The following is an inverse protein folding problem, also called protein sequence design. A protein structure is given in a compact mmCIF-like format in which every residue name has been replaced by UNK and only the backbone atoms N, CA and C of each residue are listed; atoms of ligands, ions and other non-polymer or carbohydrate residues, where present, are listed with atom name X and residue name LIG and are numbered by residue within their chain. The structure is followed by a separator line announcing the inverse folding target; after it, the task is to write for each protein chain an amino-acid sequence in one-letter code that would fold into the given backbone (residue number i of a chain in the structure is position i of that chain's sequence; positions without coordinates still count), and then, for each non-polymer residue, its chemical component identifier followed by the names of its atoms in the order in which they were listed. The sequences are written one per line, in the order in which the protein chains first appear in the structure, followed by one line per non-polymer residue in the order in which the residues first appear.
data_IF_241797577210
#
_entry.id   IF_241797577210
#
_cell.length_a   1.000
_cell.length_b   1.000
_cell.length_c   1.000
_cell.angle_alpha   90.00
_cell.angle_beta   90.00
_cell.angle_gamma   90.00
#
_symmetry.space_group_name_H-M   'P 1'
#
loop_
_entity.id
_entity.type
_entity.pdbx_description
1 polymer ?
#
# COMPACT_ATOMS: atom_id res chain seq x y z
N UNK A 1 5.79 40.20 -48.66
CA UNK A 1 6.28 40.49 -47.92
C UNK A 1 6.08 40.85 -46.33
N UNK A 2 6.28 39.84 -45.46
CA UNK A 2 5.92 40.14 -43.60
C UNK A 2 4.65 40.49 -43.13
N UNK A 3 4.02 39.72 -42.95
CA UNK A 3 3.73 38.46 -41.54
C UNK A 3 4.18 39.80 -40.06
N UNK A 4 3.09 39.52 -39.59
CA UNK A 4 3.12 40.38 -37.92
C UNK A 4 1.54 40.21 -37.72
N UNK A 5 0.62 39.93 -36.85
CA UNK A 5 1.14 39.46 -35.58
C UNK A 5 -0.35 38.54 -35.10
N UNK A 6 -0.02 37.17 -34.43
CA UNK A 6 -1.09 36.68 -33.30
C UNK A 6 -0.80 36.96 -32.33
N UNK A 7 -0.81 38.35 -31.70
CA UNK A 7 -0.33 38.79 -29.97
C UNK A 7 -1.72 38.92 -29.25
N UNK A 8 -2.64 38.68 -29.55
CA UNK A 8 -3.85 39.71 -28.81
C UNK A 8 -4.70 38.08 -28.10
N UNK A 9 -4.46 36.53 -28.47
CA UNK A 9 -5.32 35.28 -27.93
C UNK A 9 -4.13 34.71 -26.52
N UNK A 10 -3.05 35.68 -26.53
CA UNK A 10 -2.05 35.19 -25.18
C UNK A 10 -2.71 35.88 -23.88
N UNK A 11 -2.51 37.18 -24.10
CA UNK A 11 -3.18 38.14 -22.94
C UNK A 11 -4.38 37.69 -22.21
N UNK A 12 -5.25 37.03 -23.03
CA UNK A 12 -6.43 36.89 -22.19
C UNK A 12 -6.66 35.41 -21.34
N UNK A 13 -6.04 34.19 -22.00
CA UNK A 13 -5.57 33.34 -21.59
C UNK A 13 -5.21 33.23 -20.01
N UNK A 14 -3.69 34.10 -19.69
CA UNK A 14 -3.04 34.55 -18.33
C UNK A 14 -4.55 35.22 -17.37
N UNK A 15 -4.92 36.59 -18.03
CA UNK A 15 -6.22 36.81 -17.21
C UNK A 15 -7.02 36.23 -16.54
N UNK A 16 -8.04 35.01 -17.39
CA UNK A 16 -8.76 34.27 -16.91
C UNK A 16 -7.94 33.33 -15.87
N UNK A 17 -6.64 32.66 -15.55
CA UNK A 17 -6.08 31.95 -14.76
C UNK A 17 -5.89 33.01 -13.70
N UNK A 18 -5.63 34.24 -13.60
CA UNK A 18 -5.98 35.12 -12.27
C UNK A 18 -6.66 35.83 -11.51
N UNK A 19 -7.85 35.55 -12.41
CA UNK A 19 -9.02 36.31 -11.97
C UNK A 19 -9.80 35.02 -11.29
N UNK A 20 -9.43 33.74 -11.37
CA UNK A 20 -10.20 32.11 -11.40
C UNK A 20 -9.57 32.12 -10.04
N UNK A 21 -7.89 32.32 -9.90
CA UNK A 21 -7.74 31.81 -8.79
C UNK A 21 -7.52 33.20 -7.43
N UNK A 22 -8.10 34.28 -7.59
CA UNK A 22 -8.33 35.06 -6.99
C UNK A 22 -10.34 35.19 -6.29
N UNK A 23 -10.58 34.88 -7.48
CA UNK A 23 -12.02 34.32 -6.68
C UNK A 23 -12.36 33.10 -6.46
N UNK A 24 -11.97 32.59 -6.17
CA UNK A 24 -11.57 31.14 -5.27
C UNK A 24 -10.56 31.51 -3.99
N UNK A 25 -10.29 32.61 -3.86
CA UNK A 25 -9.84 33.19 -2.68
C UNK A 25 -10.40 34.38 -2.21
N UNK A 26 -11.66 34.92 -2.60
CA UNK A 26 -12.15 35.88 -1.76
C UNK A 26 -13.78 35.62 -2.07
N UNK A 27 -14.16 34.39 -1.78
CA UNK A 27 -15.90 33.85 -1.45
C UNK A 27 -15.88 32.65 -0.40
N UNK A 28 -14.97 32.78 0.21
CA UNK A 28 -15.59 32.23 1.70
C UNK A 28 -15.19 32.79 2.96
N UNK A 29 -14.50 34.20 2.60
CA UNK A 29 -14.11 34.56 4.18
C UNK A 29 -14.92 35.27 4.85
N UNK A 30 -16.10 34.36 4.79
CA UNK A 30 -17.51 34.94 5.63
C UNK A 30 -17.63 32.90 5.96
N UNK A 31 -17.37 33.08 6.87
CA UNK A 31 -18.17 32.37 8.30
C UNK A 31 -17.17 30.96 8.06
N UNK A 32 -16.42 30.26 9.12
CA UNK A 32 -17.09 28.91 10.26
C UNK A 32 -15.83 28.52 10.80
N UNK A 33 -16.37 27.89 12.26
CA UNK A 33 -14.94 27.52 12.87
C UNK A 33 -14.28 26.38 11.70
N UNK A 34 -13.11 26.59 12.01
CA UNK A 34 -11.97 25.39 11.96
C UNK A 34 -12.15 24.25 11.26
N UNK A 35 -12.78 24.51 9.56
CA UNK A 35 -12.81 23.39 8.91
C UNK A 35 -11.64 23.11 8.03
N UNK A 36 -11.32 22.32 8.03
CA UNK A 36 -10.06 21.94 7.18
C UNK A 36 -10.39 22.09 5.78
N UNK A 37 -10.31 22.90 4.67
CA UNK A 37 -10.50 22.97 3.57
C UNK A 37 -9.80 21.56 2.55
N UNK A 38 -11.00 21.14 1.70
CA UNK A 38 -10.47 20.13 0.92
C UNK A 38 -9.91 20.22 0.17
N UNK A 39 -9.80 21.45 -0.68
CA UNK A 39 -8.73 22.11 -2.07
C UNK A 39 -7.70 22.48 -1.11
N UNK A 40 -7.35 22.71 0.36
CA UNK A 40 -6.21 23.41 0.35
C UNK A 40 -4.98 22.06 0.69
N UNK A 41 -6.00 20.97 1.21
CA UNK A 41 -5.44 19.66 1.23
C UNK A 41 -5.16 18.59 0.00
N UNK A 42 -5.34 18.96 -1.05
CA UNK A 42 -5.35 18.36 -2.43
C UNK A 42 -4.32 19.09 -2.76
N UNK A 43 -4.17 20.58 -2.31
CA UNK A 43 -3.35 21.08 -3.28
C UNK A 43 -1.91 21.15 -2.85
N UNK A 44 -1.91 20.46 -0.93
CA UNK A 44 -0.41 20.29 -0.23
C UNK A 44 -0.05 18.65 -0.69
N UNK A 45 -0.92 17.90 -1.06
CA UNK A 45 -0.18 16.55 -2.35
C UNK A 45 0.61 17.18 -3.04
N UNK A 46 0.36 18.10 -3.78
CA UNK A 46 1.36 18.64 -4.83
C UNK A 46 2.53 18.96 -4.50
N UNK A 47 2.80 19.31 -3.77
CA UNK A 47 4.34 19.63 -2.92
C UNK A 47 4.58 18.42 -1.69
N UNK A 48 3.86 17.28 -1.40
CA UNK A 48 4.12 16.16 -0.59
C UNK A 48 5.39 15.53 -1.20
N UNK A 49 6.05 14.99 -0.33
CA UNK A 49 6.38 13.59 -0.66
C UNK A 49 6.19 12.54 -0.90
N UNK A 50 6.67 11.44 -0.88
CA UNK A 50 5.94 10.04 -0.92
C UNK A 50 5.49 9.63 0.11
N UNK A 51 6.25 9.85 1.66
CA UNK A 51 5.83 9.35 2.79
C UNK A 51 4.53 10.48 3.37
N UNK A 52 4.39 11.36 2.81
CA UNK A 52 3.26 12.68 3.48
C UNK A 52 1.85 11.97 2.55
N UNK A 53 2.31 11.32 1.35
CA UNK A 53 0.75 11.19 0.80
C UNK A 53 -0.16 10.62 1.51
N UNK A 54 -0.06 9.21 2.27
CA UNK A 54 -0.71 8.66 2.86
C UNK A 54 -1.55 9.37 4.13
N UNK A 55 -0.82 10.32 4.16
CA UNK A 55 -1.51 10.98 5.66
C UNK A 55 -2.38 12.03 5.36
N UNK A 56 -2.15 12.66 3.98
CA UNK A 56 -2.49 13.87 3.45
C UNK A 56 -4.12 12.91 3.01
N UNK A 57 -4.18 11.80 2.03
CA UNK A 57 -5.15 11.57 1.62
C UNK A 57 -5.87 10.82 2.73
N UNK A 58 -5.90 9.74 4.29
CA UNK A 58 -6.40 9.84 4.81
C UNK A 58 -7.06 10.72 5.62
N UNK A 59 -6.44 12.35 5.60
CA UNK A 59 -7.22 13.60 6.12
C UNK A 59 -8.36 13.98 5.38
N UNK A 60 -8.03 13.39 4.00
CA UNK A 60 -9.19 13.96 2.84
C UNK A 60 -10.40 13.03 3.09
N UNK A 61 -9.25 11.56 2.88
CA UNK A 61 -10.89 10.33 3.05
C UNK A 61 -11.84 10.62 4.59
N UNK A 62 -11.25 11.52 5.52
CA UNK A 62 -12.00 12.03 6.68
C UNK A 62 -13.15 13.02 6.55
N UNK A 63 -12.68 13.91 5.38
CA UNK A 63 -13.51 14.94 5.55
C UNK A 63 -14.91 13.92 4.80
N UNK A 64 -15.07 12.93 4.19
CA UNK A 64 -15.72 12.30 3.16
C UNK A 64 -16.42 12.98 2.04
N UNK A 65 -17.69 13.00 1.76
CA UNK A 65 -18.24 13.37 0.35
C UNK A 65 -18.15 14.77 0.46
N UNK A 66 -18.06 15.81 0.90
CA UNK A 66 -17.53 17.12 0.53
C UNK A 66 -16.01 17.17 0.05
N UNK A 67 -15.26 16.15 0.52
CA UNK A 67 -14.04 16.06 -0.73
C UNK A 67 -13.96 15.98 -1.73
N UNK A 68 -14.75 14.97 -2.48
CA UNK A 68 -14.89 14.45 -3.32
C UNK A 68 -15.13 15.39 -4.57
N UNK A 69 -15.94 17.07 -4.85
CA UNK A 69 -15.76 17.62 -5.50
C UNK A 69 -14.05 18.11 -5.94
N UNK A 70 -13.20 18.29 -4.84
CA UNK A 70 -11.98 18.91 -5.03
C UNK A 70 -11.18 17.67 -5.51
N UNK A 71 -11.27 16.44 -4.87
CA UNK A 71 -10.46 15.07 -5.11
C UNK A 71 -10.70 14.81 -6.81
N UNK A 72 -11.88 15.08 -7.22
CA UNK A 72 -11.90 14.69 -8.46
C UNK A 72 -11.41 16.02 -9.38
N UNK A 73 -10.89 16.91 -8.72
CA UNK A 73 -10.58 17.70 -9.76
C UNK A 73 -8.85 17.63 -9.42
N UNK A 74 -8.70 16.63 -8.42
CA UNK A 74 -7.35 16.72 -8.76
C UNK A 74 -6.63 15.46 -9.23
N UNK A 75 -7.99 14.28 -9.71
CA UNK A 75 -7.58 13.94 -10.60
C UNK A 75 -7.21 13.58 -12.48
N UNK A 76 -8.01 15.12 -12.33
CA UNK A 76 -7.52 15.55 -13.78
C UNK A 76 -6.16 17.05 -13.72
N UNK A 77 -5.20 16.47 -12.61
CA UNK A 77 -3.78 17.07 -12.67
C UNK A 77 -2.81 16.53 -13.33
N UNK A 78 -2.12 17.02 -13.58
CA UNK A 78 -0.67 16.52 -14.49
C UNK A 78 0.64 16.22 -13.45
N UNK A 79 0.09 16.49 -11.94
CA UNK A 79 0.52 16.08 -11.07
C UNK A 79 0.21 14.70 -10.48
N UNK A 80 1.72 13.80 -10.56
CA UNK A 80 1.12 12.62 -10.24
C UNK A 80 1.08 12.30 -9.01
N UNK A 81 1.56 13.12 -7.90
CA UNK A 81 1.81 13.49 -6.62
C UNK A 81 -0.33 13.21 -5.90
N UNK A 82 -0.57 14.33 -6.62
CA UNK A 82 -1.68 14.83 -6.28
C UNK A 82 -3.51 13.32 -6.79
N UNK A 83 -2.39 13.06 -8.21
CA UNK A 83 -3.53 12.07 -8.73
C UNK A 83 -3.61 10.92 -8.25
N UNK A 84 -2.11 10.27 -7.39
CA UNK A 84 -1.94 9.31 -6.69
C UNK A 84 -2.90 9.23 -5.17
N UNK A 85 -2.76 10.82 -4.46
CA UNK A 85 -3.38 10.57 -3.09
C UNK A 85 -4.85 11.05 -3.23
N UNK A 86 -5.13 11.48 -4.75
CA UNK A 86 -7.02 12.09 -4.59
C UNK A 86 -7.38 11.06 -4.77
N UNK A 87 -6.64 9.65 -5.83
CA UNK A 87 -7.38 8.41 -6.34
C UNK A 87 -7.38 7.80 -4.82
N UNK A 88 -6.37 7.31 -4.17
CA UNK A 88 -6.67 6.90 -2.84
C UNK A 88 -7.46 7.30 -1.42
N UNK A 89 -7.90 8.62 -1.67
CA UNK A 89 -8.88 9.07 -1.10
C UNK A 89 -9.88 8.90 -1.41
N UNK A 90 -10.15 9.04 -2.78
CA UNK A 90 -11.68 8.77 -3.19
C UNK A 90 -11.90 7.39 -2.90
N UNK A 91 -11.10 6.26 -3.48
CA UNK A 91 -11.44 4.40 -3.11
C UNK A 91 -11.93 4.61 -1.55
N UNK A 92 -11.23 5.44 -0.55
CA UNK A 92 -11.46 4.87 1.19
C UNK A 92 -13.21 5.73 0.92
N UNK A 93 -13.57 6.70 0.60
CA UNK A 93 -14.69 7.37 0.72
C UNK A 93 -15.70 6.14 -0.31
N UNK A 94 -15.08 5.75 -1.73
CA UNK A 94 -16.25 4.65 -2.18
C UNK A 94 -16.75 5.25 -3.27
N UNK A 95 -15.92 6.57 -4.22
CA UNK A 95 -16.08 6.63 -5.28
C UNK A 95 -14.69 5.89 -6.07
N UNK A 96 -14.81 4.54 -6.44
CA UNK A 96 -14.20 3.79 -6.56
C UNK A 96 -13.59 3.63 -8.10
N UNK A 97 -14.64 3.73 -8.84
CA UNK A 97 -14.64 3.63 -10.88
C UNK A 97 -13.37 4.87 -11.59
N UNK A 98 -13.80 6.56 -10.93
CA UNK A 98 -12.52 7.45 -11.23
C UNK A 98 -11.38 7.18 -10.86
N UNK A 99 -11.07 6.58 -9.12
CA UNK A 99 -10.02 6.61 -9.04
C UNK A 99 -9.30 5.48 -9.30
N UNK A 100 -9.83 4.41 -9.98
CA UNK A 100 -9.27 3.16 -9.93
C UNK A 100 -8.45 3.24 -11.44
N UNK A 101 -9.23 3.93 -12.44
CA UNK A 101 -8.58 4.31 -13.78
C UNK A 101 -7.86 5.46 -13.66
N UNK A 102 -8.22 6.21 -12.74
CA UNK A 102 -6.49 7.13 -12.54
C UNK A 102 -5.67 6.41 -12.33
N UNK A 103 -5.71 5.28 -10.99
CA UNK A 103 -4.31 4.39 -10.51
C UNK A 103 -3.98 3.51 -11.73
N UNK A 104 -5.00 2.67 -12.70
CA UNK A 104 -4.21 2.05 -13.28
C UNK A 104 -3.63 2.86 -14.69
N UNK A 105 -3.86 4.28 -14.95
CA UNK A 105 -2.90 5.39 -15.66
C UNK A 105 -2.08 5.49 -15.17
N UNK A 106 -1.72 5.65 -14.00
CA UNK A 106 -0.64 6.06 -13.03
C UNK A 106 0.56 5.22 -13.19
N UNK A 107 0.23 3.84 -13.22
CA UNK A 107 0.94 3.20 -13.21
C UNK A 107 1.75 2.84 -14.86
N UNK A 108 0.63 3.17 -15.59
CA UNK A 108 1.21 2.99 -17.01
C UNK A 108 2.28 4.25 -17.34
N UNK A 109 1.97 5.41 -16.75
CA UNK A 109 2.55 7.31 -17.47
C UNK A 109 3.09 7.49 -16.50
N UNK A 110 3.66 7.27 -15.27
CA UNK A 110 3.85 7.86 -13.99
C UNK A 110 5.35 8.36 -14.77
N UNK A 111 6.38 9.07 -14.75
CA UNK A 111 7.68 9.23 -14.68
C UNK A 111 8.26 8.48 -13.55
N UNK A 112 7.94 8.78 -12.82
CA UNK A 112 8.70 8.34 -11.09
C UNK A 112 8.05 6.78 -10.79
N UNK A 113 9.02 5.58 -11.41
CA UNK A 113 9.30 4.71 -10.73
C UNK A 113 8.30 4.36 -9.68
N UNK A 114 8.62 4.99 -8.30
CA UNK A 114 8.20 4.65 -6.66
C UNK A 114 6.80 5.02 -7.17
N UNK A 115 6.26 6.12 -7.47
CA UNK A 115 4.57 6.53 -7.96
C UNK A 115 3.92 5.45 -8.58
N UNK A 116 4.76 4.86 -9.11
CA UNK A 116 3.84 3.56 -10.28
C UNK A 116 3.63 1.95 -8.93
N UNK A 117 4.82 1.76 -7.69
CA UNK A 117 4.38 0.84 -7.04
C UNK A 117 3.85 1.01 -6.50
N UNK A 118 3.37 2.54 -5.52
CA UNK A 118 2.57 2.90 -4.35
C UNK A 118 1.15 3.00 -5.11
N UNK A 119 0.93 2.87 -6.59
CA UNK A 119 -0.61 3.27 -7.33
C UNK A 119 -0.87 1.39 -7.23
N UNK A 120 -0.27 0.54 -7.34
CA UNK A 120 0.06 -0.66 -7.55
C UNK A 120 -0.59 -0.72 -5.81
N UNK A 121 0.67 -0.48 -4.73
CA UNK A 121 0.02 -1.17 -3.20
C UNK A 121 -1.39 -0.24 -2.68
N UNK A 122 -1.76 0.84 -3.57
CA UNK A 122 -2.90 1.12 -3.12
C UNK A 122 -4.24 0.33 -3.12
N UNK A 123 -4.28 -0.40 -4.61
CA UNK A 123 -5.17 -1.73 -4.81
C UNK A 123 -5.29 -2.71 -3.90
N UNK A 124 -3.59 -3.02 -3.93
CA UNK A 124 -3.80 -4.00 -2.73
C UNK A 124 -4.01 -3.80 -1.22
N UNK A 125 -3.69 -2.58 -0.31
CA UNK A 125 -4.19 -2.01 0.73
C UNK A 125 -5.68 -1.74 0.91
N UNK A 126 -6.33 -1.23 -0.21
CA UNK A 126 -8.02 -1.53 -0.33
C UNK A 126 -8.60 -2.51 -0.55
N UNK A 127 -7.87 -3.53 -0.91
CA UNK A 127 -8.24 -5.08 -1.47
C UNK A 127 -9.23 -5.08 -2.60
N UNK A 128 -9.04 -4.17 -3.53
CA UNK A 128 -9.47 -4.22 -4.95
C UNK A 128 -9.41 -5.47 -5.80
N UNK A 129 -10.27 -6.62 -5.61
CA UNK A 129 -10.13 -7.65 -6.15
C UNK A 129 -10.16 -7.54 -7.77
N UNK A 130 -10.97 -6.84 -7.85
CA UNK A 130 -11.96 -6.36 -9.08
C UNK A 130 -10.16 -6.29 -10.20
N UNK A 131 -9.66 -5.17 -9.54
CA UNK A 131 -8.66 -4.80 -10.38
C UNK A 131 -7.62 -6.07 -10.76
N UNK A 132 -7.43 -7.11 -10.15
CA UNK A 132 -6.16 -8.18 -10.42
C UNK A 132 -6.36 -8.37 -12.46
N UNK A 133 -7.34 -8.08 -12.65
CA UNK A 133 -7.49 -8.30 -14.09
C UNK A 133 -6.55 -7.22 -14.85
N UNK A 134 -7.29 -6.12 -14.85
CA UNK A 134 -6.66 -4.84 -15.46
C UNK A 134 -5.31 -5.09 -15.37
N UNK A 135 -4.73 -5.32 -13.43
CA UNK A 135 -3.11 -5.46 -13.33
C UNK A 135 -2.45 -6.13 -13.64
N UNK A 136 -3.31 -7.46 -14.50
CA UNK A 136 -2.11 -8.75 -15.14
C UNK A 136 -2.31 -7.87 -16.46
N UNK A 137 -3.22 -7.36 -16.83
CA UNK A 137 -3.03 -6.78 -18.32
C UNK A 137 -1.62 -5.59 -18.63
N UNK A 138 -1.42 -5.25 -17.33
CA UNK A 138 -0.20 -4.51 -17.71
C UNK A 138 1.43 -4.81 -17.30
N UNK A 139 1.23 -6.29 -17.43
CA UNK A 139 2.33 -7.31 -17.68
C UNK A 139 3.16 -6.79 -19.20
N UNK A 140 2.06 -6.59 -19.89
CA UNK A 140 2.95 -6.32 -21.52
C UNK A 140 3.07 -4.69 -21.85
N UNK A 141 3.28 -3.91 -20.75
CA UNK A 141 3.60 -2.79 -20.69
C UNK A 141 5.16 -2.65 -20.54
N UNK A 142 5.90 -1.52 -20.56
CA UNK A 142 7.11 -0.84 -20.34
C UNK A 142 7.58 -1.09 -18.84
N UNK A 143 7.54 -1.79 -18.00
CA UNK A 143 7.38 -1.52 -16.62
C UNK A 143 8.67 -1.68 -16.27
N UNK A 144 9.79 -1.28 -15.58
CA UNK A 144 10.83 -1.59 -14.73
C UNK A 144 10.57 -2.99 -14.19
N UNK A 145 12.13 -3.58 -14.01
CA UNK A 145 11.90 -4.69 -12.93
C UNK A 145 10.93 -4.81 -11.89
N UNK A 146 11.10 -3.70 -11.08
CA UNK A 146 11.42 -3.18 -9.68
C UNK A 146 9.28 -3.35 -9.58
N UNK A 147 8.83 -2.30 -10.20
CA UNK A 147 7.45 -1.85 -10.78
C UNK A 147 7.05 -3.44 -11.26
N UNK A 148 7.54 -4.59 -12.08
CA UNK A 148 6.66 -5.95 -12.45
C UNK A 148 7.05 -6.35 -11.16
N UNK A 149 7.98 -6.72 -9.94
CA UNK A 149 8.09 -7.21 -8.91
C UNK A 149 6.75 -6.93 -7.89
N UNK A 150 6.53 -5.79 -8.24
CA UNK A 150 5.49 -4.91 -7.00
C UNK A 150 4.50 -5.24 -7.85
N UNK A 151 4.15 -5.34 -9.04
CA UNK A 151 2.84 -5.63 -9.91
C UNK A 151 2.70 -6.90 -9.69
N UNK A 152 3.91 -7.96 -9.98
CA UNK A 152 3.15 -9.98 -9.64
C UNK A 152 2.81 -9.84 -8.45
N UNK A 153 3.74 -9.39 -7.11
CA UNK A 153 3.03 -9.54 -5.94
C UNK A 153 1.57 -8.91 -5.39
N UNK A 154 1.39 -7.93 -6.02
CA UNK A 154 0.27 -7.57 -5.66
C UNK A 154 -1.38 -8.47 -6.00
N UNK A 155 -1.07 -8.70 -7.35
CA UNK A 155 -1.80 -9.37 -8.46
C UNK A 155 -1.90 -10.90 -7.36
N UNK A 156 -1.11 -11.48 -7.22
CA UNK A 156 -1.04 -12.62 -5.98
C UNK A 156 -1.93 -12.24 -5.21
N UNK A 157 -2.10 -11.08 -4.13
CA UNK A 157 -2.68 -10.89 -2.77
C UNK A 157 -3.96 -10.52 -3.34
N UNK A 158 -4.55 -10.00 -4.30
CA UNK A 158 -5.70 -9.34 -5.02
C UNK A 158 -6.43 -10.41 -5.54
N UNK A 159 -5.92 -11.63 -5.83
CA UNK A 159 -6.71 -12.74 -6.65
C UNK A 159 -5.97 -14.69 -6.81
N UNK A 160 -7.05 -15.23 -5.94
CA UNK A 160 -6.53 -16.12 -6.32
C UNK A 160 -6.18 -17.41 -7.97
N UNK A 161 -7.05 -16.25 -8.21
CA UNK A 161 -7.17 -17.32 -10.01
C UNK A 161 -5.45 -16.60 -10.80
N UNK A 162 -5.37 -15.63 -10.16
CA UNK A 162 -3.95 -15.48 -10.67
C UNK A 162 -2.94 -15.47 -9.63
N UNK A 163 -2.99 -16.12 -8.63
CA UNK A 163 -1.72 -16.27 -7.82
C UNK A 163 -0.66 -16.89 -8.69
N UNK A 164 -0.90 -18.74 -9.14
CA UNK A 164 -0.05 -19.30 -9.78
C UNK A 164 0.68 -18.24 -11.05
N UNK A 165 0.07 -18.31 -12.00
CA UNK A 165 0.41 -17.24 -12.80
C UNK A 165 1.90 -16.10 -12.15
N UNK A 166 1.17 -15.56 -11.72
CA UNK A 166 2.06 -14.04 -10.51
C UNK A 166 3.03 -14.95 -9.96
N UNK A 167 3.02 -15.91 -9.44
CA UNK A 167 4.17 -16.69 -8.65
C UNK A 167 5.39 -17.03 -9.45
N UNK A 168 4.78 -17.58 -10.94
CA UNK A 168 5.29 -18.05 -12.13
C UNK A 168 6.59 -17.13 -12.89
N UNK A 169 6.05 -16.25 -13.09
CA UNK A 169 6.68 -14.49 -13.25
C UNK A 169 7.60 -14.30 -12.51
N UNK A 170 7.08 -14.23 -11.21
CA UNK A 170 8.74 -13.80 -10.08
C UNK A 170 9.67 -15.12 -10.15
N UNK A 171 9.33 -15.95 -10.67
CA UNK A 171 10.03 -17.45 -10.38
C UNK A 171 11.12 -17.35 -11.68
N UNK A 172 10.55 -17.05 -13.22
CA UNK A 172 11.63 -16.32 -14.17
C UNK A 172 12.33 -15.00 -14.13
N UNK A 173 11.97 -14.51 -13.21
CA UNK A 173 12.88 -12.87 -12.61
C UNK A 173 13.96 -13.09 -12.07
N UNK A 174 14.24 -14.69 -11.37
CA UNK A 174 15.67 -14.98 -10.85
C UNK A 174 16.55 -15.63 -11.90
N UNK A 175 16.16 -15.48 -13.07
CA UNK A 175 16.79 -16.18 -13.98
C UNK A 175 17.66 -14.86 -14.58
N UNK A 176 16.92 -13.76 -14.24
CA UNK A 176 17.57 -12.44 -14.73
C UNK A 176 19.31 -12.22 -14.34
N UNK A 177 20.12 -11.62 -15.03
CA UNK A 177 21.27 -11.58 -15.06
C UNK A 177 21.88 -10.20 -14.17
N UNK A 178 20.53 -9.70 -14.10
CA UNK A 178 20.59 -8.30 -12.96
C UNK A 178 20.21 -9.20 -11.69
N UNK A 179 21.03 -8.47 -10.64
CA UNK A 179 20.93 -8.91 -9.30
C UNK A 179 19.98 -8.29 -8.20
N UNK A 180 19.73 -6.94 -8.60
CA UNK A 180 18.49 -6.09 -8.06
C UNK A 180 17.56 -6.95 -8.66
N UNK A 181 17.09 -7.53 -9.65
CA UNK A 181 15.96 -7.93 -10.11
C UNK A 181 15.82 -9.31 -9.67
N UNK A 182 16.77 -10.40 -9.68
CA UNK A 182 16.62 -11.56 -8.94
C UNK A 182 16.88 -11.19 -7.52
N UNK A 183 16.92 -10.38 -6.30
CA UNK A 183 16.78 -10.30 -5.09
C UNK A 183 16.00 -9.54 -4.70
N UNK A 184 14.69 -8.71 -5.66
CA UNK A 184 13.70 -8.49 -5.40
C UNK A 184 12.94 -9.60 -5.87
N UNK A 185 12.84 -10.22 -6.92
CA UNK A 185 12.12 -11.17 -6.72
C UNK A 185 11.98 -12.49 -6.12
N UNK A 186 13.14 -12.76 -5.55
CA UNK A 186 13.48 -13.41 -4.28
C UNK A 186 12.31 -13.32 -2.93
N UNK A 187 12.47 -11.97 -2.84
CA UNK A 187 12.23 -10.94 -1.39
C UNK A 187 10.51 -11.30 -1.87
N UNK A 188 10.37 -10.85 -2.70
CA UNK A 188 8.41 -10.81 -3.33
C UNK A 188 8.06 -12.35 -3.11
N UNK A 189 8.74 -13.25 -3.54
CA UNK A 189 8.78 -14.75 -3.10
C UNK A 189 8.58 -15.60 -2.05
N UNK A 190 9.48 -14.59 -0.88
CA UNK A 190 8.93 -14.95 -0.15
C UNK A 190 7.94 -14.11 0.83
N UNK A 191 7.64 -13.28 0.79
CA UNK A 191 6.27 -12.05 0.65
C UNK A 191 4.69 -13.30 0.38
N UNK A 192 4.89 -13.63 -0.63
CA UNK A 192 3.81 -14.76 -1.16
C UNK A 192 4.42 -16.15 -0.17
N UNK A 193 5.24 -16.24 0.63
CA UNK A 193 5.14 -17.40 1.42
C UNK A 193 6.21 -18.68 0.73
N UNK A 194 6.45 -18.32 -0.64
CA UNK A 194 7.24 -19.55 -1.10
C UNK A 194 9.01 -19.17 -1.34
N UNK A 195 8.90 -19.62 0.09
CA UNK A 195 10.13 -19.78 0.75
C UNK A 195 11.21 -20.74 0.12
N UNK A 196 10.51 -22.11 -0.37
CA UNK A 196 11.60 -22.79 -0.20
C UNK A 196 12.21 -22.69 -1.71
N UNK A 197 11.40 -21.68 -3.00
CA UNK A 197 11.95 -21.25 -3.83
C UNK A 197 13.15 -19.61 -4.26
N UNK A 198 12.79 -18.76 -2.86
CA UNK A 198 13.67 -18.04 -2.08
C UNK A 198 14.63 -18.37 -1.53
N UNK A 199 14.67 -19.40 -1.09
CA UNK A 199 15.70 -20.23 -0.22
C UNK A 199 17.36 -19.80 -0.36
N UNK A 200 17.89 -19.86 -1.85
CA UNK A 200 18.89 -19.84 -1.79
C UNK A 200 19.62 -18.40 -2.29
N UNK A 201 18.29 -17.53 -2.48
CA UNK A 201 19.01 -15.79 -2.88
C UNK A 201 18.38 -14.98 -1.06
N UNK A 202 17.96 -16.11 -0.43
CA UNK A 202 17.65 -15.50 1.26
C UNK A 202 18.74 -15.60 1.87
N UNK A 203 19.64 -16.66 1.77
CA UNK A 203 20.80 -16.82 2.55
C UNK A 203 22.12 -16.35 2.29
N UNK A 204 22.01 -15.92 0.68
CA UNK A 204 22.81 -14.94 0.37
C UNK A 204 22.66 -13.41 0.86
N UNK A 205 21.39 -12.94 0.87
CA UNK A 205 20.92 -11.75 1.04
C UNK A 205 21.03 -11.39 3.00
N UNK A 206 21.01 -12.40 3.37
CA UNK A 206 21.10 -12.55 4.94
C UNK A 206 21.92 -11.78 5.94
N UNK A 207 23.56 -11.84 4.65
CA UNK A 207 25.17 -11.61 5.05
C UNK A 207 25.51 -10.49 4.78
N UNK A 208 24.59 -9.35 4.32
CA UNK A 208 24.53 -8.31 3.61
C UNK A 208 23.88 -7.29 4.78
N UNK A 209 24.68 -6.54 5.15
CA UNK A 209 24.16 -4.72 6.51
C UNK A 209 23.51 -4.36 5.55
N UNK A 210 21.89 -4.27 4.96
CA UNK A 210 21.54 -3.99 3.99
C UNK A 210 20.00 -3.64 4.31
N UNK A 211 18.86 -3.24 4.15
CA UNK A 211 17.53 -3.72 4.21
C UNK A 211 17.63 -4.64 3.30
N UNK A 212 17.74 -4.97 2.77
CA UNK A 212 17.59 -5.93 1.65
C UNK A 212 17.81 -7.65 2.38
N UNK A 213 18.94 -7.33 3.62
CA UNK A 213 19.28 -8.52 4.15
C UNK A 213 18.83 -8.36 5.24
N UNK A 214 18.44 -7.74 5.91
CA UNK A 214 17.24 -7.15 7.09
C UNK A 214 15.72 -7.97 6.61
N UNK A 215 15.35 -7.92 5.54
CA UNK A 215 14.35 -8.20 5.49
C UNK A 215 14.75 -9.73 5.03
N UNK A 216 15.66 -10.58 4.35
CA UNK A 216 15.86 -12.18 3.80
C UNK A 216 15.97 -12.18 5.14
N UNK A 217 16.64 -12.01 6.43
CA UNK A 217 16.73 -12.41 7.34
C UNK A 217 15.33 -13.00 8.24
N UNK A 218 14.42 -11.68 8.29
CA UNK A 218 13.01 -12.07 8.83
C UNK A 218 12.80 -13.20 7.98
N UNK A 219 12.48 -13.14 6.76
CA UNK A 219 11.58 -14.29 5.87
C UNK A 219 12.40 -15.40 6.19
N UNK A 220 14.18 -15.80 6.71
CA UNK A 220 14.13 -16.78 6.85
C UNK A 220 13.72 -17.52 8.57
N UNK A 221 13.44 -16.34 9.53
CA UNK A 221 13.33 -16.88 10.41
C UNK A 221 11.14 -17.48 10.40
N UNK A 222 10.53 -16.83 9.71
CA UNK A 222 9.19 -16.93 9.38
C UNK A 222 8.78 -18.43 8.77
N UNK A 223 10.37 -18.01 7.82
CA UNK A 223 10.50 -20.03 7.45
C UNK A 223 10.23 -21.14 8.23
N UNK A 224 11.48 -20.40 9.20
CA UNK A 224 11.59 -21.70 10.19
C UNK A 224 10.16 -22.25 11.19
N UNK A 225 9.89 -20.44 11.51
CA UNK A 225 8.08 -20.39 12.11
C UNK A 225 7.76 -21.34 11.58
N UNK A 226 7.19 -21.03 10.18
CA UNK A 226 5.88 -21.64 9.27
C UNK A 226 6.47 -23.77 9.18
N UNK A 227 7.48 -24.02 9.02
CA UNK A 227 7.77 -25.66 9.57
C UNK A 227 7.91 -26.61 10.68
N UNK A 228 7.82 -25.39 11.80
CA UNK A 228 7.50 -25.81 12.81
C UNK A 228 6.14 -25.87 13.38
N UNK A 229 5.26 -24.74 12.98
CA UNK A 229 3.45 -24.62 12.86
C UNK A 229 3.37 -26.55 11.98
N UNK A 230 3.97 -26.28 11.15
CA UNK A 230 3.67 -27.63 10.10
C UNK A 230 4.07 -28.94 11.20
N UNK A 231 4.83 -29.12 11.51
CA UNK A 231 5.22 -30.60 12.37
C UNK A 231 4.61 -30.42 13.82
N UNK A 232 4.00 -28.69 14.67
CA UNK A 232 2.79 -29.38 15.18
C UNK A 232 1.65 -29.71 14.97
N UNK A 233 1.02 -29.59 13.95
CA UNK A 233 -0.01 -29.85 13.05
C UNK A 233 -0.12 -31.44 12.78
N UNK A 234 0.96 -31.27 12.41
CA UNK A 234 0.85 -33.00 11.71
C UNK A 234 1.14 -33.93 13.36
N UNK A 235 1.20 -33.42 14.25
CA UNK A 235 1.36 -34.03 15.92
C UNK A 235 0.55 -34.37 16.41
N UNK A 236 -0.99 -33.21 16.58
CA UNK A 236 -2.11 -33.21 16.88
C UNK A 236 -3.34 -33.55 15.87
N UNK A 237 -3.31 -34.93 15.10
CA UNK A 237 -4.01 -35.66 14.30
C UNK A 237 -4.93 -35.95 15.58
N UNK A 238 -6.66 -36.82 14.90
CA UNK A 238 -7.72 -36.75 16.09
C UNK A 238 -7.12 -37.60 16.69
N UNK A 239 -7.11 -37.18 18.24
CA UNK A 239 -7.27 -38.16 19.32
C UNK A 239 -6.73 -39.35 19.45
N UNK A 240 -5.27 -39.52 20.22
CA UNK A 240 -5.34 -40.14 21.43
C UNK A 240 -3.68 -40.22 22.07
N UNK A 241 -4.28 -39.74 23.52
CA UNK A 241 -2.85 -39.56 24.38
C UNK A 241 -1.68 -40.08 24.75
N UNK A 242 -0.56 -39.66 25.46
CA UNK A 242 -0.47 -38.05 25.73
C UNK A 242 0.98 -38.22 26.04
N UNK A 243 1.47 -36.37 25.35
CA UNK A 243 2.40 -35.72 26.13
C UNK A 243 3.72 -36.20 26.54
N UNK A 244 4.52 -36.15 25.08
CA UNK A 244 6.02 -36.12 25.49
C UNK A 244 6.65 -34.86 25.52
N UNK A 245 7.47 -33.87 26.66
CA UNK A 245 7.69 -32.43 26.71
C UNK A 245 8.10 -31.85 25.78
N UNK A 246 7.37 -30.54 26.16
CA UNK A 246 7.25 -29.37 25.51
C UNK A 246 8.15 -28.35 25.05
N UNK A 247 8.68 -28.74 24.04
CA UNK A 247 9.78 -27.29 23.62
C UNK A 247 9.69 -26.07 24.40
N UNK A 248 10.69 -25.91 25.00
CA UNK A 248 10.43 -24.39 25.85
C UNK A 248 10.87 -23.21 24.52
N UNK A 249 10.08 -22.66 23.81
CA UNK A 249 10.33 -21.35 23.34
C UNK A 249 10.55 -20.04 24.36
N UNK A 250 11.92 -19.44 24.87
CA UNK A 250 12.05 -18.41 25.49
C UNK A 250 11.44 -16.98 25.24
N UNK A 251 10.67 -17.08 23.91
CA UNK A 251 10.33 -15.50 23.16
C UNK A 251 8.86 -15.81 23.60
N UNK A 252 8.43 -17.13 23.10
CA UNK A 252 6.72 -17.49 23.66
C UNK A 252 6.28 -17.44 25.78
N UNK A 253 7.73 -18.07 25.81
CA UNK A 253 7.13 -17.96 27.30
C UNK A 253 7.24 -16.36 27.66
N UNK A 254 8.46 -15.16 27.55
CA UNK A 254 8.23 -14.56 27.36
C UNK A 254 6.68 -13.62 26.72
N UNK A 255 6.71 -13.97 26.06
CA UNK A 255 5.11 -13.35 25.22
C UNK A 255 4.34 -13.66 26.34
N UNK A 256 3.85 -14.65 26.56
CA UNK A 256 3.03 -15.81 27.32
C UNK A 256 2.95 -15.19 29.15
N UNK A 257 4.70 -14.55 29.03
CA UNK A 257 4.21 -13.98 30.49
C UNK A 257 3.63 -12.63 30.71
N UNK A 258 4.01 -11.88 29.59
CA UNK A 258 3.54 -10.30 29.39
C UNK A 258 1.95 -10.28 29.37
N UNK A 259 1.26 -11.01 28.19
CA UNK A 259 0.10 -11.41 28.45
C UNK A 259 -0.53 -11.76 29.93
N UNK A 260 -0.15 -12.63 30.43
CA UNK A 260 -1.08 -12.88 32.09
C UNK A 260 -0.47 -11.67 32.96
N UNK A 261 0.86 -11.20 32.48
CA UNK A 261 1.21 -10.34 33.28
C UNK A 261 0.15 -8.71 33.54
N UNK A 262 -0.20 -8.96 32.25
CA UNK A 262 -1.22 -7.40 31.43
C UNK A 262 -2.73 -8.03 31.78
N UNK A 263 -2.80 -8.98 32.03
CA UNK A 263 -4.57 -10.15 32.22
C UNK A 263 -4.51 -9.95 33.59
N UNK A 264 -3.34 -9.97 34.43
CA UNK A 264 -3.68 -10.13 36.10
C UNK A 264 -3.76 -8.43 36.85
N UNK A 265 -3.24 -7.86 35.59
CA UNK A 265 -3.24 -5.99 36.26
C UNK A 265 -4.69 -5.35 35.92
N UNK A 266 -5.15 -5.85 34.75
CA UNK A 266 -6.84 -6.03 34.73
C UNK A 266 -7.56 -6.26 35.66
N UNK A 267 -7.82 -7.59 36.08
CA UNK A 267 -8.14 -8.24 37.60
C UNK A 267 -7.98 -7.77 38.47
N UNK A 268 -7.26 -6.49 38.56
CA UNK A 268 -6.72 -5.96 40.33
C UNK A 268 -7.66 -4.43 39.88
N UNK A 269 -8.14 -4.19 38.62
CA UNK A 269 -8.58 -3.09 38.89
C UNK A 269 -10.37 -3.11 38.38
N UNK A 270 -10.72 -2.89 40.08
CA UNK A 270 -11.75 -3.40 40.47
C UNK A 270 -13.28 -3.46 39.24
N UNK A 271 -13.98 -4.37 38.85
CA UNK A 271 -15.32 -4.26 38.43
C UNK A 271 -16.09 -5.02 39.93
N UNK A 272 -16.61 -3.65 40.26
CA UNK A 272 -17.64 -4.41 41.59
C UNK A 272 -18.72 -4.75 41.05
N UNK A 273 -18.94 -6.21 41.71
CA UNK A 273 -20.29 -6.99 41.53
C UNK A 273 -21.32 -6.49 41.48
N UNK A 274 -21.70 -4.95 41.44
CA UNK A 274 -23.25 -4.70 41.73
C UNK A 274 -23.49 -3.71 40.53
N UNK A 275 -22.82 -3.67 39.50
CA UNK A 275 -23.43 -2.92 38.10
C UNK A 275 -23.98 -4.23 37.17
N UNK A 276 -24.21 -5.42 37.72
CA UNK A 276 -24.22 -6.04 36.53
C UNK A 276 -25.77 -6.64 36.70
N UNK A 277 -26.43 -5.96 37.76
CA UNK A 277 -27.83 -6.33 37.87
C UNK A 277 -28.77 -5.53 37.23
N UNK A 278 -28.18 -4.38 36.43
CA UNK A 278 -29.00 -3.43 35.56
C UNK A 278 -29.09 -3.38 34.04
N UNK A 279 -28.51 -4.59 33.64
CA UNK A 279 -29.24 -4.49 32.01
C UNK A 279 -29.54 -5.89 32.28
#
# INVERSE_FOLDING_TARGET
MASCLPALSLVTASFRRFVAVLALLALTAGGLRGQVEPAALVAELGVADHGAIWSLSDRLAKIGEDAVPALRAGLETERESVVLGSARALMKIGDEEPAEKALLMLIKSARDDALRRLAISVFVQEKISEAAEPLWNLRTEVLSPETRIELMRGIWHLSSTYRQRSANELKQMLESSNDATRNGAALALADIKDYDTALPYLEKLEKEPTAAGERARLYLEMRTLNKYLEMLAMRDGPTTTPRAAEPRFPLIDEAMRMIKQAHNEVKVQGWNDKELESY
#
